data_IF_302482050250
#
_entry.id   IF_302482050250
#
_cell.length_a   1.000
_cell.length_b   1.000
_cell.length_c   1.000
_cell.angle_alpha   90.00
_cell.angle_beta   90.00
_cell.angle_gamma   90.00
#
_symmetry.space_group_name_H-M   'P 1'
#
loop_
_entity.id
_entity.type
_entity.pdbx_description
1 polymer ?
#
# COMPACT_ATOMS: atom_id res chain seq x y z
N UNK A 1 9.09 -17.51 6.61
CA UNK A 1 10.07 -16.78 5.66
C UNK A 1 10.53 -17.76 4.88
N UNK A 2 10.26 -19.01 4.34
CA UNK A 2 10.75 -19.80 3.48
C UNK A 2 10.20 -19.01 1.95
N UNK A 3 8.73 -19.02 1.92
CA UNK A 3 7.90 -19.18 0.70
C UNK A 3 8.14 -17.98 -0.40
N UNK A 4 8.47 -16.84 0.00
CA UNK A 4 8.59 -15.62 -1.13
C UNK A 4 9.83 -14.88 -1.82
N UNK A 5 11.05 -15.65 -0.98
CA UNK A 5 12.15 -15.28 -2.04
C UNK A 5 12.58 -13.96 -1.80
N UNK A 6 14.05 -13.47 -1.66
CA UNK A 6 14.56 -12.32 -2.08
C UNK A 6 13.51 -11.11 -2.90
N UNK A 7 13.68 -10.28 -2.50
CA UNK A 7 12.77 -9.08 -3.40
C UNK A 7 13.67 -9.48 -5.04
N UNK A 8 13.27 -9.06 -5.91
CA UNK A 8 14.34 -8.60 -7.02
C UNK A 8 15.41 -7.93 -7.20
N UNK A 9 16.40 -8.62 -7.55
CA UNK A 9 17.86 -7.89 -7.38
C UNK A 9 18.20 -6.35 -8.21
N UNK A 10 17.49 -6.17 -8.94
CA UNK A 10 17.20 -4.67 -9.56
C UNK A 10 16.30 -4.13 -8.90
N UNK A 11 15.94 -4.13 -7.31
CA UNK A 11 15.56 -3.15 -6.63
C UNK A 11 16.32 -3.09 -5.67
N UNK A 12 17.42 -3.64 -5.48
CA UNK A 12 18.56 -3.81 -4.60
C UNK A 12 19.05 -2.44 -4.04
N UNK A 13 19.18 -1.25 -5.05
CA UNK A 13 19.67 -0.14 -5.09
C UNK A 13 18.82 1.01 -4.33
N UNK A 14 17.36 0.53 -4.41
CA UNK A 14 16.16 1.38 -4.15
C UNK A 14 15.79 0.70 -2.45
N UNK A 15 16.43 -0.53 -2.02
CA UNK A 15 15.88 -0.75 -0.86
C UNK A 15 17.29 0.04 0.49
N UNK A 16 18.81 -0.34 -0.33
CA UNK A 16 19.91 0.63 0.22
C UNK A 16 19.50 2.06 0.64
N UNK A 17 18.81 2.36 -1.00
CA UNK A 17 18.49 3.83 -0.22
C UNK A 17 18.04 4.01 0.72
N UNK A 18 16.24 3.31 0.13
CA UNK A 18 15.22 3.44 1.48
C UNK A 18 15.91 3.23 3.15
N UNK A 19 16.73 2.32 3.58
CA UNK A 19 16.88 2.14 4.67
C UNK A 19 18.37 3.06 5.01
N UNK A 20 19.07 3.68 3.71
CA UNK A 20 20.35 5.22 4.16
C UNK A 20 19.47 6.01 4.78
N UNK A 21 18.26 6.10 3.91
CA UNK A 21 17.54 7.24 4.40
C UNK A 21 16.73 7.31 5.87
N UNK A 22 16.54 6.19 6.27
CA UNK A 22 15.73 5.59 7.13
C UNK A 22 14.15 6.05 6.67
N UNK A 23 13.68 5.90 6.11
CA UNK A 23 11.92 5.68 5.25
C UNK A 23 11.25 4.84 5.94
N UNK A 24 11.72 3.80 5.77
CA UNK A 24 10.90 2.51 6.88
C UNK A 24 12.19 2.28 8.10
N UNK A 25 11.50 1.63 9.18
CA UNK A 25 12.39 1.49 10.28
C UNK A 25 13.00 0.12 10.24
N UNK A 26 11.99 -0.78 9.33
CA UNK A 26 12.82 -2.11 8.40
C UNK A 26 12.80 -2.50 7.19
N UNK A 27 13.73 -2.87 6.76
CA UNK A 27 13.94 -3.32 5.38
C UNK A 27 12.38 -3.93 4.27
N UNK A 28 12.04 -3.60 4.08
CA UNK A 28 10.37 -3.87 3.44
C UNK A 28 11.28 -5.63 2.49
N UNK A 29 10.23 -6.38 2.40
CA UNK A 29 9.89 -7.38 2.16
C UNK A 29 9.34 -8.08 1.37
N UNK A 30 8.56 -7.00 1.01
CA UNK A 30 7.61 -7.17 -0.39
C UNK A 30 7.43 -5.77 -1.35
N UNK A 31 7.33 -6.22 -2.40
CA UNK A 31 6.71 -5.40 -3.10
C UNK A 31 5.65 -5.26 -4.20
N UNK A 32 4.85 -4.72 -4.22
CA UNK A 32 3.65 -4.62 -5.12
C UNK A 32 4.02 -3.37 -6.49
N UNK A 33 3.88 -4.42 -7.90
CA UNK A 33 3.77 -3.23 -9.55
C UNK A 33 2.48 -3.31 -9.52
N UNK A 34 1.94 -1.87 -9.53
CA UNK A 34 0.74 -1.64 -10.20
C UNK A 34 0.84 -0.74 -11.56
N UNK A 35 0.34 -1.63 -12.98
CA UNK A 35 0.31 -0.62 -13.48
C UNK A 35 -1.03 0.03 -13.92
N UNK A 36 -1.13 1.27 -14.50
CA UNK A 36 -2.37 1.88 -14.80
C UNK A 36 -2.01 2.50 -16.14
N UNK A 37 -3.21 2.26 -16.95
CA UNK A 37 -3.22 2.63 -18.10
C UNK A 37 -4.70 3.96 -17.84
N UNK A 38 -4.40 5.01 -18.87
CA UNK A 38 -5.55 5.56 -18.71
C UNK A 38 -7.03 5.30 -18.94
N UNK A 39 -7.76 5.78 -17.94
CA UNK A 39 -9.15 5.49 -17.62
C UNK A 39 -8.81 4.31 -16.63
N UNK A 40 -7.59 3.73 -15.67
CA UNK A 40 -7.64 3.07 -14.76
C UNK A 40 -7.64 3.72 -13.29
N UNK A 41 -8.01 2.99 -12.56
CA UNK A 41 -7.55 3.43 -11.00
C UNK A 41 -7.62 3.34 -9.83
N UNK A 42 -7.78 3.43 -8.74
CA UNK A 42 -7.59 2.52 -7.37
C UNK A 42 -8.36 3.27 -6.72
N UNK A 43 -9.94 2.26 -6.24
CA UNK A 43 -11.07 3.04 -5.09
C UNK A 43 -10.31 3.28 -3.86
N UNK A 44 -10.68 4.15 -2.94
CA UNK A 44 -10.47 4.72 -1.92
C UNK A 44 -10.12 3.44 -0.88
N UNK A 45 -9.03 3.02 -0.09
CA UNK A 45 -8.68 2.44 0.47
C UNK A 45 -7.31 2.40 1.00
N UNK A 46 -7.39 1.13 2.77
CA UNK A 46 -6.20 1.62 3.32
C UNK A 46 -5.38 0.23 3.46
N UNK A 47 -4.60 0.26 3.33
CA UNK A 47 -3.55 -1.01 2.99
C UNK A 47 -3.17 -1.53 4.60
N UNK A 48 -3.99 -3.01 4.71
CA UNK A 48 -3.72 -3.74 5.75
C UNK A 48 -3.14 -3.24 7.04
N UNK A 49 -4.15 -2.34 7.80
CA UNK A 49 -2.27 -2.54 9.22
C UNK A 49 -2.42 -3.82 9.69
N UNK A 50 -3.29 -4.87 9.51
CA UNK A 50 -2.62 -6.22 10.87
C UNK A 50 -1.50 -6.68 9.63
N UNK A 51 -1.40 -6.78 8.38
CA UNK A 51 -0.50 -7.39 7.37
C UNK A 51 0.98 -6.53 7.31
N UNK A 52 0.58 -5.23 7.01
CA UNK A 52 1.63 -4.41 6.64
C UNK A 52 2.35 -3.90 7.81
N UNK A 53 3.53 -2.98 8.08
CA UNK A 53 4.35 -2.51 8.86
C UNK A 53 4.21 -1.12 8.85
N UNK A 54 4.63 -0.22 9.53
CA UNK A 54 3.96 0.84 9.60
C UNK A 54 4.16 2.61 9.02
N UNK A 55 5.69 1.84 7.63
CA UNK A 55 5.69 2.54 6.51
C UNK A 55 5.36 1.68 4.97
N UNK A 56 4.72 2.65 4.27
CA UNK A 56 4.30 2.41 2.84
C UNK A 56 4.64 3.14 1.74
N UNK A 57 5.73 2.81 0.89
CA UNK A 57 6.39 3.62 -0.20
C UNK A 57 6.24 3.30 -1.34
N UNK A 58 5.51 4.40 -1.85
CA UNK A 58 5.04 4.23 -3.13
C UNK A 58 6.08 5.15 -4.55
N UNK A 59 6.69 4.75 -5.31
CA UNK A 59 7.80 4.98 -6.54
C UNK A 59 7.11 5.18 -7.59
N UNK A 60 6.66 6.07 -8.08
CA UNK A 60 6.22 6.59 -8.93
C UNK A 60 6.66 6.49 -10.30
N UNK A 61 6.32 6.25 -11.37
CA UNK A 61 7.35 5.95 -12.57
C UNK A 61 6.11 6.17 -14.39
N UNK A 62 6.96 6.32 -14.97
CA UNK A 62 6.46 6.63 -16.08
C UNK A 62 5.58 8.13 -16.86
N UNK A 63 4.65 8.18 -15.50
CA UNK A 63 3.76 9.43 -15.50
C UNK A 63 3.87 9.65 -13.89
N UNK A 64 2.98 10.93 -14.17
CA UNK A 64 2.68 11.68 -12.64
C UNK A 64 0.72 11.68 -12.61
N UNK A 65 0.72 11.53 -11.67
CA UNK A 65 -1.10 11.62 -10.73
C UNK A 65 -1.49 11.97 -9.66
N UNK A 66 -2.64 12.19 -9.72
CA UNK A 66 -3.17 12.92 -7.89
C UNK A 66 -3.25 11.80 -7.44
N UNK A 67 -3.01 11.73 -5.64
CA UNK A 67 -3.21 10.42 -5.07
C UNK A 67 -4.12 11.05 -4.10
N UNK A 68 -5.02 10.92 -4.44
CA UNK A 68 -6.76 11.23 -3.19
C UNK A 68 -6.40 10.85 -1.97
N UNK A 69 -6.16 11.68 -0.58
CA UNK A 69 -6.28 11.14 0.42
C UNK A 69 -7.75 11.54 1.46
N UNK A 70 -8.58 10.66 1.90
CA UNK A 70 -9.48 11.17 2.60
C UNK A 70 -9.64 10.62 3.88
N UNK A 71 -10.21 11.12 5.20
CA UNK A 71 -10.73 11.04 6.59
C UNK A 71 -11.43 11.75 6.60
N UNK A 72 -12.65 11.02 7.18
CA UNK A 72 -13.94 11.71 7.42
C UNK A 72 -14.52 12.82 6.59
N UNK A 73 -14.38 14.51 7.10
CA UNK A 73 -14.77 15.31 6.31
C UNK A 73 -13.42 16.15 5.54
N UNK A 74 -12.26 15.22 6.07
CA UNK A 74 -10.74 16.04 5.43
C UNK A 74 -10.50 15.39 4.01
N UNK A 75 -9.99 16.03 3.29
CA UNK A 75 -9.41 15.64 1.90
C UNK A 75 -8.24 16.15 1.70
N UNK A 76 -7.28 15.59 1.25
CA UNK A 76 -5.89 15.71 0.28
C UNK A 76 -5.80 15.42 -0.89
N UNK A 77 -5.21 16.64 -1.77
CA UNK A 77 -5.26 15.81 -2.90
C UNK A 77 -3.62 16.19 -3.07
N UNK A 78 -2.64 14.64 -2.96
CA UNK A 78 -1.16 14.90 -3.23
C UNK A 78 -0.59 14.39 -4.65
N UNK A 79 -0.38 15.60 -5.59
CA UNK A 79 0.57 15.36 -7.16
C UNK A 79 1.52 14.34 -6.72
N UNK A 80 1.67 13.24 -7.40
CA UNK A 80 2.83 12.18 -7.43
C UNK A 80 3.40 12.30 -8.74
N UNK A 81 4.68 13.03 -8.61
CA UNK A 81 5.39 13.19 -10.44
C UNK A 81 6.22 12.06 -10.56
N UNK A 82 6.67 11.59 -11.94
CA UNK A 82 7.53 10.85 -12.26
C UNK A 82 8.53 11.17 -11.25
N UNK A 83 9.26 9.46 -10.99
CA UNK A 83 10.13 9.80 -10.33
C UNK A 83 10.23 10.09 -9.00
N UNK A 84 9.14 10.27 -8.33
CA UNK A 84 8.78 10.89 -7.07
C UNK A 84 8.56 9.37 -6.16
N UNK A 85 8.93 9.71 -4.80
CA UNK A 85 8.53 8.51 -3.74
C UNK A 85 7.56 9.13 -2.61
N UNK A 86 6.51 8.41 -2.95
CA UNK A 86 5.93 9.04 -1.32
C UNK A 86 5.63 7.84 -0.21
N UNK A 87 6.20 8.37 0.69
CA UNK A 87 6.33 7.54 2.11
C UNK A 87 5.07 7.94 3.19
N UNK A 88 4.27 7.18 2.97
CA UNK A 88 2.78 7.21 4.21
C UNK A 88 3.48 6.47 5.73
N UNK A 89 3.29 7.17 6.70
CA UNK A 89 3.40 7.21 8.02
C UNK A 89 2.72 7.29 8.77
N UNK A 90 1.95 7.18 9.96
CA UNK A 90 1.44 7.44 11.21
C UNK A 90 -0.35 7.74 10.10
N UNK A 91 -0.62 8.73 10.47
CA UNK A 91 -1.94 9.05 10.01
C UNK A 91 -2.01 8.31 8.91
N UNK A 92 -1.18 9.33 7.63
CA UNK A 92 -1.80 9.33 6.54
C UNK A 92 -1.64 7.64 5.76
N UNK A 93 -0.66 7.04 6.79
CA UNK A 93 -1.00 5.37 6.49
C UNK A 93 -1.89 4.40 7.27
N UNK A 94 -2.45 4.98 8.40
CA UNK A 94 -3.21 4.08 9.16
C UNK A 94 -4.85 4.48 8.58
N UNK A 95 -5.10 5.68 8.78
CA UNK A 95 -6.46 6.47 9.03
C UNK A 95 -7.02 6.86 7.79
N UNK A 96 -5.97 7.63 6.53
CA UNK A 96 -6.42 8.41 6.03
C UNK A 96 -6.37 7.08 4.55
N UNK A 97 -7.49 6.96 3.81
CA UNK A 97 -8.29 6.26 2.78
C UNK A 97 -7.00 6.56 1.54
N UNK A 98 -6.18 6.32 0.35
CA UNK A 98 -5.79 6.70 -0.33
C UNK A 98 -6.36 5.77 -1.71
N UNK A 99 -6.81 6.79 -2.97
CA UNK A 99 -7.11 6.88 -4.20
C UNK A 99 -6.14 7.37 -5.17
N UNK A 100 -6.60 6.60 -6.76
CA UNK A 100 -6.10 7.27 -7.70
C UNK A 100 -7.08 7.57 -8.42
N UNK A 101 -7.68 8.48 -9.59
CA UNK A 101 -8.99 8.60 -10.25
C UNK A 101 -8.68 7.78 -11.70
N UNK A 102 -9.89 6.93 -11.80
CA UNK A 102 -10.08 6.45 -13.03
C UNK A 102 -10.11 7.71 -13.95
N UNK A 103 -10.40 9.11 -13.89
CA UNK A 103 -10.67 10.08 -14.91
C UNK A 103 -8.96 10.04 -16.17
N UNK A 104 -9.43 10.59 -17.05
CA UNK A 104 -8.70 10.99 -17.93
C UNK A 104 -7.52 12.37 -17.60
N UNK A 105 -8.63 13.10 -17.01
CA UNK A 105 -8.06 14.12 -16.76
C UNK A 105 -7.80 14.37 -15.32
N UNK A 106 -7.27 14.65 -14.50
CA UNK A 106 -7.53 14.79 -13.09
C UNK A 106 -7.23 16.39 -12.35
N UNK A 107 -7.95 17.04 -11.43
CA UNK A 107 -7.68 18.13 -11.04
C UNK A 107 -7.77 18.20 -9.63
N UNK A 108 -6.81 18.69 -9.04
CA UNK A 108 -6.48 19.30 -7.34
C UNK A 108 -7.48 20.48 -7.11
N UNK A 109 -7.40 20.26 -6.02
CA UNK A 109 -8.24 21.17 -4.92
C UNK A 109 -7.84 22.65 -5.59
N UNK A 110 -6.82 22.53 -5.52
CA UNK A 110 -5.81 23.77 -6.14
C UNK A 110 -6.11 24.31 -6.96
N UNK A 111 -6.97 23.58 -8.27
CA UNK A 111 -6.99 23.90 -9.29
C UNK A 111 -6.13 23.56 -10.40
N UNK A 112 -5.13 22.81 -10.14
CA UNK A 112 -3.67 21.52 -10.69
C UNK A 112 -4.34 20.99 -12.04
N UNK A 113 -4.38 20.60 -13.09
CA UNK A 113 -5.00 19.84 -14.15
C UNK A 113 -3.66 18.59 -14.39
N UNK A 114 -4.16 17.37 -14.52
CA UNK A 114 -3.03 16.87 -15.30
C UNK A 114 -3.60 15.28 -16.00
N UNK A 115 -3.34 15.50 -17.27
CA UNK A 115 -3.35 14.70 -18.54
C UNK A 115 -3.22 13.09 -17.78
N UNK A 116 -3.62 12.14 -17.53
CA UNK A 116 -3.01 10.95 -17.58
C UNK A 116 -2.56 10.18 -18.42
N UNK A 117 -1.72 9.40 -18.11
CA UNK A 117 -1.11 8.61 -19.39
C UNK A 117 -0.71 7.23 -18.38
N UNK A 118 -0.07 6.51 -19.20
CA UNK A 118 0.31 4.91 -18.57
C UNK A 118 1.19 5.13 -17.07
N UNK A 119 0.86 4.77 -15.99
CA UNK A 119 1.67 4.93 -14.71
C UNK A 119 2.14 3.96 -14.71
N UNK A 120 3.51 3.35 -13.92
CA UNK A 120 3.73 2.17 -13.14
C UNK A 120 4.44 2.93 -11.40
N UNK A 121 3.78 1.93 -11.15
CA UNK A 121 4.09 2.32 -9.66
C UNK A 121 4.51 0.65 -8.59
N UNK A 122 6.04 1.57 -7.85
CA UNK A 122 6.32 0.44 -7.18
C UNK A 122 6.14 0.34 -5.59
N UNK A 123 5.29 -0.27 -4.93
CA UNK A 123 4.72 -0.14 -3.66
C UNK A 123 5.88 -1.12 -2.52
N UNK A 124 6.37 -0.65 -1.83
CA UNK A 124 7.03 -1.01 -0.89
C UNK A 124 6.77 -1.33 0.26
N UNK A 125 6.63 -2.71 0.97
CA UNK A 125 6.18 -2.45 2.44
C UNK A 125 6.94 -4.04 3.01
N UNK A 126 7.07 -3.61 4.73
CA UNK A 126 7.68 -4.50 5.20
C UNK A 126 5.86 -5.55 5.82
N UNK A 127 6.04 -7.19 5.69
CA UNK A 127 4.81 -7.99 5.87
C UNK A 127 5.72 -7.80 7.14
N UNK A 128 4.50 -8.03 8.73
CA UNK A 128 4.85 -7.76 9.66
C UNK A 128 4.32 -9.27 10.42
N UNK A 129 2.88 -9.50 10.12
CA UNK A 129 1.83 -10.76 10.17
C UNK A 129 2.60 -11.94 9.26
N UNK A 130 2.59 -13.24 9.99
CA UNK A 130 2.47 -14.73 8.98
C UNK A 130 1.19 -15.73 10.41
N UNK A 131 0.47 -16.19 9.81
CA UNK A 131 -0.44 -16.64 10.17
C UNK A 131 -1.32 -16.34 11.07
N UNK A 132 -2.81 -16.52 10.95
CA UNK A 132 -4.01 -16.79 12.38
C UNK A 132 -3.08 -18.04 12.85
N UNK A 133 -2.62 -18.39 14.29
CA UNK A 133 -3.00 -19.07 15.06
C UNK A 133 -4.05 -19.73 15.13
N UNK A 134 -4.90 -20.47 14.08
CA UNK A 134 -6.13 -21.89 14.53
C UNK A 134 -5.89 -22.10 15.90
N UNK A 135 -6.48 -20.92 16.62
CA UNK A 135 -6.94 -21.74 17.62
C UNK A 135 -8.15 -22.98 17.93
N UNK A 136 -6.82 -24.12 18.22
CA UNK A 136 -7.59 -25.60 17.81
C UNK A 136 -8.01 -25.36 19.88
N UNK A 137 -8.88 -24.30 20.50
CA UNK A 137 -9.38 -24.52 21.66
C UNK A 137 -10.17 -23.59 21.87
N UNK A 138 -11.72 -24.44 21.69
CA UNK A 138 -12.83 -24.11 22.48
C UNK A 138 -14.44 -23.74 21.90
N UNK A 139 -14.40 -24.95 21.12
CA UNK A 139 -16.19 -25.16 22.07
C UNK A 139 -15.89 -27.05 22.22
N UNK A 140 -16.58 -26.39 23.57
CA UNK A 140 -16.74 -27.73 24.40
C UNK A 140 -17.64 -28.40 24.30
N UNK A 141 -17.41 -30.10 24.74
CA UNK A 141 -18.19 -31.23 24.26
C UNK A 141 -20.14 -30.79 24.07
N UNK A 142 -20.46 -31.65 23.45
CA UNK A 142 -21.43 -31.40 23.51
C UNK A 142 -21.92 -32.91 23.05
N UNK A 143 -21.35 -34.17 23.62
CA UNK A 143 -21.54 -35.61 23.18
C UNK A 143 -22.77 -35.93 24.06
N UNK A 144 -24.05 -35.65 23.42
CA UNK A 144 -25.05 -36.69 23.47
C UNK A 144 -25.01 -38.24 23.09
N UNK A 145 -24.81 -38.43 24.32
CA UNK A 145 -24.62 -40.20 23.47
C UNK A 145 -26.03 -40.80 24.12
N UNK A 146 -27.14 -41.16 23.62
CA UNK A 146 -28.62 -41.85 24.14
C UNK A 146 -27.47 -43.16 25.16
N UNK A 147 -28.52 -43.97 25.68
CA UNK A 147 -29.38 -44.82 26.41
C UNK A 147 -27.71 -46.26 26.88
N UNK A 148 -27.08 -46.30 27.76
CA UNK A 148 -27.69 -47.47 28.45
C UNK A 148 -27.04 -47.75 29.44
#
# INVERSE_FOLDING_TARGET
MEEYGPLPAFTNFLVDRIMENKWMPNSPNHLLINEYNPGQGIMPHVDAPALFGPAILSLSLLSECIMKFTFEDQQADIILPRRSLAVLTGDARYKFKHSISKDLTETTDSGITIERNKRISFTFREIIAWEVVEDDAACGNSNEILNM
#
